data_IF_671163894393
#
_entry.id   IF_671163894393
#
_cell.length_a   1.000
_cell.length_b   1.000
_cell.length_c   1.000
_cell.angle_alpha   90.00
_cell.angle_beta   90.00
_cell.angle_gamma   90.00
#
_symmetry.space_group_name_H-M   'P 1'
#
loop_
_entity.id
_entity.type
_entity.pdbx_description
1 polymer ?
#
# COMPACT_ATOMS: atom_id res chain seq x y z
N UNK A 1 5.44 10.37 23.94
CA UNK A 1 5.01 9.91 22.92
C UNK A 1 4.93 8.39 21.90
N UNK A 2 5.28 7.26 22.26
CA UNK A 2 5.98 6.25 21.62
C UNK A 2 5.90 4.77 22.04
N UNK A 3 4.40 4.75 21.84
CA UNK A 3 3.57 2.94 22.24
C UNK A 3 2.45 3.28 21.19
N UNK A 4 2.18 4.10 20.01
CA UNK A 4 0.77 3.46 19.36
C UNK A 4 1.36 3.34 17.57
N UNK A 5 2.87 2.48 17.61
CA UNK A 5 2.77 2.40 16.33
C UNK A 5 3.43 0.78 16.66
N UNK A 6 2.74 -0.44 16.52
CA UNK A 6 2.66 -0.58 14.88
C UNK A 6 1.80 -1.97 14.78
N UNK A 7 0.48 -2.41 15.30
CA UNK A 7 0.26 -3.22 14.68
C UNK A 7 -0.22 -3.35 13.12
N UNK A 8 -0.40 -2.70 12.77
CA UNK A 8 -0.39 -2.51 11.44
C UNK A 8 1.13 -2.63 10.59
N UNK A 9 2.22 -2.30 10.88
CA UNK A 9 3.67 -2.23 10.68
C UNK A 9 3.92 -4.16 11.27
N UNK A 10 3.62 -4.34 12.46
CA UNK A 10 3.61 -5.73 12.27
C UNK A 10 3.11 -6.70 11.40
N UNK A 11 2.02 -6.78 11.21
CA UNK A 11 1.61 -7.35 10.06
C UNK A 11 2.07 -7.22 8.60
N UNK A 12 2.70 -5.88 7.78
CA UNK A 12 3.02 -6.05 6.85
C UNK A 12 4.60 -6.31 7.06
N UNK A 13 5.35 -6.06 8.17
CA UNK A 13 6.46 -6.86 8.30
C UNK A 13 6.62 -8.36 8.24
N UNK A 14 5.35 -8.97 9.07
CA UNK A 14 5.07 -10.74 9.31
C UNK A 14 4.57 -10.95 7.38
N UNK A 15 3.85 -10.17 6.72
CA UNK A 15 3.83 -10.84 5.22
C UNK A 15 4.90 -10.62 4.36
N UNK A 16 6.15 -9.58 4.35
CA UNK A 16 7.13 -9.71 4.05
C UNK A 16 7.72 -10.86 4.40
N UNK A 17 7.93 -11.01 5.73
CA UNK A 17 8.95 -12.13 6.34
C UNK A 17 8.39 -13.75 5.74
N UNK A 18 6.82 -13.35 5.65
CA UNK A 18 6.27 -15.05 5.18
C UNK A 18 6.96 -14.87 3.43
N UNK A 19 6.82 -14.28 2.47
CA UNK A 19 6.98 -14.24 1.34
C UNK A 19 8.02 -14.17 0.81
N UNK A 20 8.92 -13.87 1.83
CA UNK A 20 10.59 -14.21 2.03
C UNK A 20 10.87 -15.56 1.93
N UNK A 21 10.30 -16.40 3.16
CA UNK A 21 10.57 -17.65 3.55
C UNK A 21 10.05 -19.06 2.42
N UNK A 22 8.59 -18.46 2.05
CA UNK A 22 7.73 -19.28 0.94
C UNK A 22 9.09 -19.46 -0.28
N UNK A 23 9.78 -17.91 -0.54
CA UNK A 23 10.58 -18.34 -1.88
C UNK A 23 11.87 -18.75 -1.43
N UNK A 24 12.46 -19.27 -0.49
CA UNK A 24 14.03 -19.79 -0.10
C UNK A 24 12.83 -20.98 0.03
N UNK A 25 11.98 -21.60 0.70
CA UNK A 25 11.29 -22.52 0.28
C UNK A 25 11.39 -23.26 -1.09
N UNK A 26 10.73 -22.62 -1.70
CA UNK A 26 10.47 -22.90 -3.71
C UNK A 26 12.03 -23.11 -3.93
N UNK A 27 12.45 -22.21 -3.74
CA UNK A 27 14.17 -22.14 -4.37
C UNK A 27 14.61 -23.37 -3.75
N UNK A 28 14.77 -23.80 -2.65
CA UNK A 28 15.54 -24.81 -2.39
C UNK A 28 14.81 -26.52 -1.93
N UNK A 29 13.35 -26.27 -2.24
CA UNK A 29 12.73 -27.49 -2.47
C UNK A 29 13.39 -28.49 -3.56
N UNK A 30 13.22 -28.29 -4.83
CA UNK A 30 14.32 -28.68 -5.67
C UNK A 30 15.37 -29.45 -5.07
N UNK A 31 16.34 -29.41 -4.14
CA UNK A 31 17.52 -29.83 -3.35
C UNK A 31 17.27 -30.79 -2.77
N UNK A 32 16.23 -30.59 -1.58
CA UNK A 32 15.80 -31.40 -0.86
C UNK A 32 14.82 -32.88 -0.98
N UNK A 33 14.11 -32.16 -2.33
CA UNK A 33 13.23 -33.41 -2.93
C UNK A 33 14.01 -34.09 -3.93
N UNK A 34 14.75 -33.62 -4.71
CA UNK A 34 15.82 -34.16 -5.94
C UNK A 34 16.16 -35.90 -5.15
N UNK A 35 16.45 -35.86 -4.26
CA UNK A 35 17.16 -37.33 -4.08
C UNK A 35 15.78 -38.17 -3.73
N UNK A 36 14.83 -37.60 -3.58
CA UNK A 36 13.38 -38.47 -2.76
C UNK A 36 12.21 -38.57 -4.07
N UNK A 37 12.71 -37.53 -5.03
CA UNK A 37 11.52 -37.94 -6.10
C UNK A 37 12.02 -37.44 -7.06
N UNK A 38 12.77 -38.17 -8.05
CA UNK A 38 12.70 -38.17 -9.35
C UNK A 38 12.06 -38.02 -10.53
N UNK A 39 11.88 -36.84 -11.01
CA UNK A 39 10.57 -36.67 -11.88
C UNK A 39 10.56 -37.13 -13.22
N UNK A 40 9.92 -38.18 -13.22
CA UNK A 40 9.64 -39.29 -14.52
C UNK A 40 9.43 -38.84 -15.49
N UNK A 41 10.18 -38.15 -16.43
CA UNK A 41 9.68 -37.69 -17.65
C UNK A 41 9.59 -39.21 -18.85
N UNK A 42 7.96 -39.64 -19.22
CA UNK A 42 7.86 -40.69 -20.14
C UNK A 42 8.94 -40.67 -21.25
N UNK A 43 9.07 -39.35 -21.77
CA UNK A 43 9.91 -39.68 -23.16
C UNK A 43 11.36 -39.19 -23.13
N UNK A 44 12.04 -38.75 -21.97
CA UNK A 44 13.41 -38.95 -21.60
C UNK A 44 14.12 -39.97 -21.90
N UNK A 45 15.15 -40.45 -22.37
CA UNK A 45 16.35 -41.76 -22.70
C UNK A 45 16.63 -41.91 -21.40
N UNK A 46 16.47 -43.13 -20.84
CA UNK A 46 17.20 -43.51 -19.71
C UNK A 46 18.55 -43.14 -19.29
N UNK A 47 18.82 -42.12 -19.06
CA UNK A 47 20.22 -42.04 -18.37
C UNK A 47 20.47 -42.01 -17.12
N UNK A 48 20.14 -43.03 -15.75
CA UNK A 48 20.55 -43.06 -14.65
C UNK A 48 21.22 -41.79 -13.31
N UNK A 49 22.03 -41.43 -14.12
CA UNK A 49 23.21 -40.99 -13.73
C UNK A 49 22.85 -39.37 -13.23
N UNK A 50 21.95 -38.31 -13.72
CA UNK A 50 22.14 -37.05 -13.30
C UNK A 50 20.85 -36.55 -13.16
N UNK A 51 19.92 -36.70 -12.78
CA UNK A 51 18.28 -36.29 -12.92
C UNK A 51 18.80 -35.17 -11.56
N UNK A 52 19.23 -34.08 -12.16
CA UNK A 52 19.22 -32.96 -11.07
C UNK A 52 17.91 -32.24 -11.78
N UNK A 53 17.01 -31.84 -10.62
CA UNK A 53 16.15 -31.09 -10.37
C UNK A 53 15.78 -29.43 -10.25
N UNK A 54 15.29 -29.04 -11.41
CA UNK A 54 15.54 -26.96 -11.29
C UNK A 54 14.70 -26.25 -10.76
N UNK A 55 14.38 -25.60 -10.36
CA UNK A 55 13.79 -24.95 -9.59
C UNK A 55 12.33 -24.40 -10.35
N UNK A 56 12.71 -24.45 -11.81
CA UNK A 56 11.58 -23.92 -12.60
C UNK A 56 11.82 -25.06 -13.94
N UNK A 57 11.11 -25.28 -14.16
CA UNK A 57 10.86 -26.20 -15.99
C UNK A 57 11.33 -25.70 -16.79
N UNK A 58 12.13 -24.91 -17.19
CA UNK A 58 12.72 -23.89 -18.42
C UNK A 58 13.09 -24.98 -19.30
N UNK A 59 12.71 -25.00 -20.57
CA UNK A 59 13.92 -25.85 -21.81
C UNK A 59 14.39 -24.87 -22.22
N UNK A 60 16.14 -25.05 -22.22
CA UNK A 60 17.52 -24.78 -21.97
C UNK A 60 18.16 -25.59 -23.58
N UNK A 61 18.35 -24.65 -24.53
CA UNK A 61 19.30 -24.98 -25.59
C UNK A 61 20.95 -25.40 -25.36
N UNK A 62 20.90 -26.06 -23.57
CA UNK A 62 22.31 -26.00 -23.05
C UNK A 62 22.41 -27.53 -22.87
N UNK A 63 23.22 -28.73 -22.50
CA UNK A 63 22.90 -29.70 -21.70
C UNK A 63 23.17 -29.57 -20.28
N UNK A 64 21.90 -29.22 -19.33
CA UNK A 64 21.46 -29.39 -17.97
C UNK A 64 21.85 -30.20 -17.10
N UNK A 65 22.25 -31.41 -17.84
CA UNK A 65 22.89 -32.25 -16.94
C UNK A 65 24.52 -32.36 -16.56
N UNK A 66 25.08 -31.79 -17.54
CA UNK A 66 26.29 -31.92 -17.24
C UNK A 66 26.70 -30.84 -16.33
N UNK A 67 28.05 -31.12 -15.38
CA UNK A 67 28.80 -29.98 -14.46
C UNK A 67 29.56 -29.20 -15.34
N UNK A 68 29.58 -27.84 -15.48
CA UNK A 68 29.41 -26.84 -14.06
C UNK A 68 28.22 -25.95 -14.30
N UNK A 69 27.41 -26.49 -16.23
CA UNK A 69 26.56 -25.79 -16.45
C UNK A 69 25.30 -25.65 -15.82
N UNK A 70 24.88 -26.95 -15.42
CA UNK A 70 23.63 -27.00 -13.79
C UNK A 70 23.92 -26.17 -12.91
N UNK A 71 24.59 -25.68 -11.89
CA UNK A 71 25.17 -24.63 -11.43
C UNK A 71 25.18 -23.20 -11.10
N UNK A 72 25.84 -23.22 -12.41
CA UNK A 72 25.35 -21.42 -12.64
C UNK A 72 24.00 -21.43 -13.18
N UNK A 73 23.45 -22.35 -14.01
CA UNK A 73 21.78 -22.19 -14.15
C UNK A 73 20.94 -22.16 -13.11
N UNK A 74 21.14 -23.12 -12.25
CA UNK A 74 20.15 -22.80 -10.93
C UNK A 74 20.63 -21.97 -9.87
N UNK A 75 21.64 -21.57 -9.81
CA UNK A 75 22.34 -19.62 -9.18
C UNK A 75 21.59 -18.55 -9.53
N UNK A 76 21.65 -18.63 -11.22
CA UNK A 76 21.21 -17.40 -11.73
C UNK A 76 19.52 -17.66 -11.67
N UNK A 77 19.02 -18.90 -11.64
CA UNK A 77 17.40 -18.99 -11.76
C UNK A 77 17.33 -19.04 -10.36
N UNK A 78 17.21 -19.36 -9.51
CA UNK A 78 17.46 -18.71 -7.72
C UNK A 78 17.33 -17.26 -7.87
N UNK A 79 18.25 -16.77 -8.15
CA UNK A 79 18.62 -14.90 -8.13
C UNK A 79 17.48 -14.58 -8.47
N UNK A 80 17.33 -14.95 -9.78
CA UNK A 80 16.32 -14.31 -10.68
C UNK A 80 14.68 -14.18 -10.50
N UNK A 81 14.59 -15.33 -9.82
CA UNK A 81 13.41 -15.90 -8.87
C UNK A 81 13.28 -15.12 -7.80
N UNK A 82 14.14 -14.82 -6.83
CA UNK A 82 14.10 -14.28 -5.61
C UNK A 82 14.39 -12.62 -5.95
N UNK A 83 14.99 -12.23 -6.81
CA UNK A 83 14.34 -10.39 -7.29
C UNK A 83 13.21 -10.56 -7.76
N UNK A 84 12.10 -11.40 -8.60
CA UNK A 84 11.08 -11.37 -8.87
C UNK A 84 9.98 -11.18 -7.93
N UNK A 85 9.94 -12.09 -6.82
CA UNK A 85 9.50 -11.72 -5.78
C UNK A 85 9.43 -10.88 -4.49
N UNK A 86 10.59 -10.46 -4.87
CA UNK A 86 11.08 -9.61 -4.40
C UNK A 86 10.04 -8.18 -4.25
N UNK A 87 10.25 -8.13 -5.81
CA UNK A 87 9.77 -6.80 -6.79
C UNK A 87 8.58 -6.66 -6.61
N UNK A 88 7.49 -8.29 -6.49
CA UNK A 88 6.13 -8.25 -6.16
C UNK A 88 5.70 -7.95 -5.23
N UNK A 89 6.41 -8.39 -4.11
CA UNK A 89 6.07 -8.04 -2.57
C UNK A 89 6.41 -7.00 -2.40
N UNK A 90 7.00 -6.14 -2.53
CA UNK A 90 7.28 -4.84 -2.60
C UNK A 90 6.22 -3.57 -3.07
N UNK A 91 5.98 -4.01 -4.36
CA UNK A 91 4.99 -3.30 -5.05
C UNK A 91 3.52 -3.58 -3.83
N UNK A 92 2.97 -4.82 -3.49
CA UNK A 92 1.84 -5.29 -2.69
C UNK A 92 2.25 -4.37 -1.52
N UNK A 93 3.22 -4.50 -0.96
CA UNK A 93 3.57 -3.85 0.51
C UNK A 93 3.84 -2.28 0.15
N UNK A 94 4.01 -1.39 -1.18
CA UNK A 94 3.54 -0.07 -1.21
C UNK A 94 2.13 -0.12 -1.50
N UNK A 95 0.85 -0.87 -1.92
CA UNK A 95 -0.34 -0.75 -2.08
C UNK A 95 -1.09 -0.84 -0.85
N UNK A 96 -0.52 -1.56 0.45
CA UNK A 96 -1.18 -1.97 1.46
C UNK A 96 -1.11 -0.54 2.73
N UNK A 97 0.65 0.33 1.94
CA UNK A 97 0.88 1.16 2.37
C UNK A 97 -0.07 2.58 1.80
N UNK A 98 -0.61 2.67 1.01
CA UNK A 98 -1.12 3.74 -0.02
C UNK A 98 -2.60 3.66 0.98
N UNK A 99 -3.56 2.53 0.90
CA UNK A 99 -4.86 2.02 1.10
C UNK A 99 -4.42 2.12 2.75
N UNK A 100 -3.53 1.82 3.50
CA UNK A 100 -3.29 2.18 4.69
C UNK A 100 -3.86 4.40 5.32
N UNK A 101 -2.87 4.56 4.42
CA UNK A 101 -2.79 6.23 4.54
C UNK A 101 -3.79 6.99 3.84
N UNK A 102 -4.80 6.49 3.01
CA UNK A 102 -6.07 7.13 2.72
C UNK A 102 -6.86 6.64 3.23
N UNK A 103 -7.23 5.61 4.06
CA UNK A 103 -7.96 5.27 5.07
C UNK A 103 -7.63 5.99 6.51
N UNK A 104 -6.29 6.38 6.85
CA UNK A 104 -6.12 7.49 7.85
C UNK A 104 -6.38 8.89 7.25
N UNK A 105 -6.14 9.21 6.29
CA UNK A 105 -6.77 10.30 6.34
C UNK A 105 -8.29 10.50 5.75
N UNK A 106 -9.44 9.83 5.72
CA UNK A 106 -10.29 9.53 5.35
C UNK A 106 -11.28 9.48 7.30
N UNK A 107 -10.85 9.02 7.87
CA UNK A 107 -10.80 8.76 9.46
C UNK A 107 -10.71 10.19 10.09
N UNK A 108 -9.41 10.84 9.65
CA UNK A 108 -9.28 12.55 10.17
C UNK A 108 -10.19 13.21 9.21
N UNK A 109 -10.68 13.02 8.53
CA UNK A 109 -12.06 13.86 7.92
C UNK A 109 -13.54 13.83 8.53
N UNK A 110 -13.60 12.79 8.92
CA UNK A 110 -14.83 11.65 9.85
C UNK A 110 -14.64 12.47 10.55
N UNK A 111 -13.31 12.64 11.62
CA UNK A 111 -13.51 13.10 12.82
C UNK A 111 -13.73 14.65 12.86
N UNK A 112 -13.33 15.33 11.62
CA UNK A 112 -13.89 16.94 11.57
C UNK A 112 -15.50 17.02 10.89
N UNK A 113 -15.71 16.12 10.51
CA UNK A 113 -17.09 16.42 10.19
C UNK A 113 -18.01 16.57 11.96
N UNK A 114 -17.62 15.51 12.40
CA UNK A 114 -18.16 14.61 13.80
C UNK A 114 -18.13 16.06 14.95
N UNK A 115 -16.97 16.95 14.61
CA UNK A 115 -16.19 18.05 15.53
C UNK A 115 -17.17 19.58 15.08
N UNK A 116 -17.21 19.25 13.84
CA UNK A 116 -18.01 20.54 12.90
C UNK A 116 -19.71 20.06 13.48
N UNK A 117 -20.00 19.24 13.17
CA UNK A 117 -21.62 18.85 13.93
C UNK A 117 -21.73 19.40 15.05
N UNK A 118 -21.08 18.67 16.21
CA UNK A 118 -21.29 18.70 18.12
C UNK A 118 -21.44 20.74 17.70
N UNK A 119 -20.48 21.29 16.80
CA UNK A 119 -20.15 22.43 17.54
C UNK A 119 -21.25 23.45 16.50
N UNK A 120 -21.81 22.94 15.58
CA UNK A 120 -23.57 23.48 15.02
C UNK A 120 -24.53 23.77 15.79
N UNK A 121 -24.88 22.09 16.53
CA UNK A 121 -25.95 21.98 17.25
C UNK A 121 -25.62 22.87 18.56
N UNK A 122 -24.50 23.04 19.42
CA UNK A 122 -24.22 23.51 20.68
C UNK A 122 -24.45 25.17 19.89
N UNK A 123 -24.51 25.64 18.69
CA UNK A 123 -25.01 26.96 18.58
C UNK A 123 -26.13 27.54 18.27
N UNK A 124 -26.97 25.76 17.46
CA UNK A 124 -27.92 26.21 17.63
C UNK A 124 -28.87 26.17 19.07
N UNK A 125 -28.70 25.07 20.12
CA UNK A 125 -29.22 25.45 21.05
C UNK A 125 -28.48 27.39 21.90
N UNK A 126 -27.52 27.77 21.92
CA UNK A 126 -27.19 28.89 22.18
C UNK A 126 -28.12 29.51 21.65
N UNK A 127 -28.57 29.75 20.55
CA UNK A 127 -29.14 30.45 19.63
C UNK A 127 -30.64 30.71 20.31
N UNK A 128 -31.40 29.09 20.42
CA UNK A 128 -32.73 28.91 20.99
C UNK A 128 -32.57 29.57 22.55
N UNK A 129 -31.55 29.54 23.63
CA UNK A 129 -31.69 29.98 24.45
C UNK A 129 -31.91 31.45 24.46
N UNK A 130 -31.07 32.19 23.80
CA UNK A 130 -30.89 33.37 23.51
C UNK A 130 -32.20 34.58 23.29
N UNK A 131 -32.70 33.50 22.21
CA UNK A 131 -34.32 33.79 21.80
C UNK A 131 -35.18 34.19 23.00
N UNK A 132 -34.97 32.96 23.76
CA UNK A 132 -36.28 32.87 24.98
C UNK A 132 -35.46 34.09 26.09
N UNK A 133 -34.61 34.32 26.30
CA UNK A 133 -34.20 35.61 27.13
C UNK A 133 -34.53 36.97 26.20
N UNK A 134 -34.46 36.89 25.11
CA UNK A 134 -34.65 38.74 24.48
C UNK A 134 -36.04 38.69 24.90
N UNK A 135 -37.11 37.93 24.34
CA UNK A 135 -38.23 37.55 24.44
C UNK A 135 -38.75 38.22 26.07
N UNK A 136 -38.06 38.16 26.82
CA UNK A 136 -38.11 38.57 28.43
C UNK A 136 -37.40 39.92 28.72
N UNK A 137 -36.76 40.46 27.45
CA UNK A 137 -36.27 41.97 27.84
C UNK A 137 -35.81 42.62 26.58
N UNK A 138 -37.10 43.55 26.45
CA UNK A 138 -37.17 44.47 24.96
C UNK A 138 -35.98 44.97 24.35
N UNK A 139 -35.58 45.92 25.12
CA UNK A 139 -34.31 47.04 25.07
C UNK A 139 -32.87 46.54 24.34
N UNK A 140 -32.45 44.92 25.00
CA UNK A 140 -31.01 44.46 24.77
C UNK A 140 -31.10 44.06 23.61
N UNK A 141 -31.84 43.98 22.64
CA UNK A 141 -31.46 43.15 21.25
C UNK A 141 -30.77 43.01 20.29
N UNK A 142 -30.26 44.63 19.81
CA UNK A 142 -28.79 45.25 19.09
C UNK A 142 -28.04 44.64 19.46
N UNK A 143 -27.11 44.76 20.59
CA UNK A 143 -25.94 44.46 21.23
C UNK A 143 -25.62 43.22 20.92
N UNK A 144 -26.44 42.02 21.67
CA UNK A 144 -27.03 40.51 21.37
C UNK A 144 -27.03 39.85 20.14
N UNK A 145 -28.15 40.19 19.10
CA UNK A 145 -27.44 39.78 17.61
C UNK A 145 -26.37 40.09 17.18
N UNK A 146 -26.00 41.06 17.22
CA UNK A 146 -24.30 41.63 16.35
C UNK A 146 -23.04 40.70 16.94
N UNK A 147 -23.38 40.03 18.26
CA UNK A 147 -22.63 38.88 18.78
C UNK A 147 -22.87 37.39 18.29
N UNK A 148 -24.42 37.16 18.21
CA UNK A 148 -24.75 36.00 17.41
C UNK A 148 -24.05 35.72 16.13
N UNK A 149 -24.43 37.27 15.16
CA UNK A 149 -23.54 37.31 13.60
C UNK A 149 -21.90 36.86 13.88
N UNK A 150 -20.96 37.74 14.79
CA UNK A 150 -19.68 37.48 14.84
C UNK A 150 -19.47 36.14 15.44
N UNK A 151 -20.46 35.61 16.09
CA UNK A 151 -19.91 33.98 16.08
C UNK A 151 -20.22 32.94 15.28
N UNK A 152 -21.21 33.18 14.47
CA UNK A 152 -21.38 32.11 13.23
C UNK A 152 -20.17 32.49 11.99
N UNK A 153 -19.99 33.69 11.66
CA UNK A 153 -18.93 33.89 10.94
C UNK A 153 -17.73 33.28 11.16
N UNK A 154 -17.55 33.55 12.57
CA UNK A 154 -16.07 32.90 13.40
C UNK A 154 -16.12 31.13 13.08
N UNK A 155 -17.36 30.57 13.13
CA UNK A 155 -17.73 29.52 12.52
C UNK A 155 -17.38 29.19 11.31
N UNK A 156 -18.23 29.82 10.24
CA UNK A 156 -17.87 29.49 9.01
C UNK A 156 -15.95 29.52 8.48
N UNK A 157 -15.21 30.34 8.93
CA UNK A 157 -13.88 30.72 9.11
C UNK A 157 -13.36 29.49 9.82
N UNK A 158 -13.52 29.16 10.57
CA UNK A 158 -13.54 27.98 11.15
C UNK A 158 -13.25 26.30 10.46
N UNK A 159 -14.91 26.47 9.80
CA UNK A 159 -14.89 25.09 9.18
C UNK A 159 -14.15 25.49 8.11
N UNK A 160 -14.12 26.22 7.07
CA UNK A 160 -13.24 26.51 5.99
C UNK A 160 -11.80 26.50 6.03
N UNK A 161 -11.16 26.38 7.16
CA UNK A 161 -9.48 26.61 7.75
C UNK A 161 -9.51 24.92 8.25
N UNK A 162 -10.67 24.58 8.72
CA UNK A 162 -10.14 23.04 9.36
C UNK A 162 -9.99 22.31 7.86
N UNK A 163 -11.12 22.04 7.67
CA UNK A 163 -11.57 21.60 6.17
C UNK A 163 -10.12 21.60 4.67
N UNK A 164 -10.06 22.81 4.76
CA UNK A 164 -8.84 23.04 3.59
C UNK A 164 -7.26 23.07 4.00
N UNK A 165 -6.87 22.66 5.46
CA UNK A 165 -6.07 22.11 5.73
C UNK A 165 -5.93 20.76 5.65
N UNK A 166 -7.15 19.65 5.74
CA UNK A 166 -7.21 18.59 6.03
C UNK A 166 -7.14 18.12 3.89
N UNK A 167 -7.86 18.95 3.25
CA UNK A 167 -8.32 19.04 2.22
C UNK A 167 -6.43 19.55 1.47
N UNK A 168 -5.68 20.35 2.16
CA UNK A 168 -4.47 20.39 1.35
C UNK A 168 -3.76 19.13 1.69
N UNK A 169 -3.44 18.70 2.82
CA UNK A 169 -3.11 17.74 3.71
C UNK A 169 -3.16 16.21 2.29
N UNK A 170 -4.70 15.89 2.44
CA UNK A 170 -4.79 15.17 1.15
C UNK A 170 -4.17 15.01 -0.30
N UNK A 171 -4.49 16.16 -0.41
CA UNK A 171 -3.85 16.87 -2.18
C UNK A 171 -2.28 16.57 -2.05
N UNK A 172 -1.61 17.46 -0.60
CA UNK A 172 0.03 16.87 -1.19
C UNK A 172 0.11 15.73 -0.99
N UNK A 173 -0.38 14.65 -0.20
CA UNK A 173 -0.22 13.35 -0.14
C UNK A 173 -0.47 12.72 -1.70
N UNK A 174 -1.60 12.89 -2.20
CA UNK A 174 -1.83 12.58 -3.83
C UNK A 174 -0.52 12.83 -4.57
N UNK A 175 -0.42 14.63 -4.28
CA UNK A 175 0.71 14.68 -5.22
C UNK A 175 2.10 14.52 -4.95
N UNK A 176 2.47 13.96 -3.78
CA UNK A 176 4.17 13.09 -3.37
C UNK A 176 3.65 11.65 -3.92
N UNK A 177 2.55 11.04 -3.78
CA UNK A 177 2.15 9.55 -4.50
C UNK A 177 2.25 9.93 -6.26
N UNK A 178 1.62 10.65 -6.26
CA UNK A 178 1.59 11.10 -8.22
C UNK A 178 3.12 11.26 -8.66
N UNK A 179 3.64 11.91 -7.57
CA UNK A 179 5.33 12.34 -8.03
C UNK A 179 5.95 11.16 -8.20
N UNK A 180 5.88 10.41 -7.00
CA UNK A 180 6.53 8.86 -7.17
C UNK A 180 6.12 8.13 -7.52
N UNK A 181 4.71 8.53 -8.32
CA UNK A 181 4.22 7.26 -10.02
C UNK A 181 4.99 7.81 -10.80
N UNK A 182 4.98 9.27 -11.07
CA UNK A 182 5.77 9.84 -12.20
C UNK A 182 7.32 9.40 -12.52
N UNK A 183 7.60 9.04 -10.92
CA UNK A 183 8.91 8.69 -11.21
C UNK A 183 9.63 7.67 -11.22
N UNK A 184 8.70 6.61 -10.94
CA UNK A 184 8.24 5.04 -11.83
C UNK A 184 8.11 5.33 -13.08
N UNK A 185 8.68 5.53 -13.59
CA UNK A 185 8.16 5.59 -15.35
C UNK A 185 7.64 4.01 -15.92
N UNK A 186 6.73 3.91 -15.15
CA UNK A 186 5.72 2.51 -15.02
C UNK A 186 5.64 2.43 -16.55
N UNK A 187 4.88 3.17 -17.22
CA UNK A 187 4.59 2.94 -18.76
C UNK A 187 5.79 2.49 -19.98
N UNK A 188 7.33 3.11 -19.29
CA UNK A 188 8.34 2.51 -20.09
C UNK A 188 8.86 1.63 -19.52
N UNK A 189 9.19 1.17 -18.35
CA UNK A 189 9.14 -0.31 -17.45
C UNK A 189 8.55 -1.07 -18.25
N UNK A 190 6.94 -0.98 -18.25
CA UNK A 190 6.61 -2.22 -18.84
C UNK A 190 6.27 -2.39 -20.50
N UNK A 191 6.73 -0.84 -20.98
CA UNK A 191 6.68 -0.87 -22.64
C UNK A 191 8.06 -1.75 -22.80
N UNK A 192 9.37 -1.87 -22.12
CA UNK A 192 10.67 -2.64 -22.01
C UNK A 192 10.89 -3.61 -21.82
N UNK A 193 9.39 -4.02 -21.13
CA UNK A 193 9.44 -5.41 -20.70
C UNK A 193 8.61 -6.17 -21.44
N UNK A 194 7.52 -5.26 -22.31
CA UNK A 194 6.79 -6.16 -23.55
C UNK A 194 7.81 -6.53 -24.68
N UNK A 195 8.67 -5.32 -24.93
CA UNK A 195 9.47 -4.77 -25.95
C UNK A 195 10.41 -6.59 -26.02
N UNK A 196 11.12 -6.72 -24.62
CA UNK A 196 11.80 -7.95 -24.49
C UNK A 196 11.53 -8.80 -24.98
N UNK A 197 9.75 -9.35 -24.29
CA UNK A 197 9.19 -10.69 -24.38
C UNK A 197 8.79 -10.83 -25.92
N UNK A 198 8.43 -9.80 -26.69
CA UNK A 198 8.61 -9.82 -28.34
C UNK A 198 9.55 -9.96 -28.88
N UNK A 199 10.89 -9.78 -28.58
CA UNK A 199 12.13 -9.75 -29.16
C UNK A 199 12.53 -11.29 -29.08
N UNK A 200 11.87 -12.40 -28.65
CA UNK A 200 12.84 -13.28 -27.58
C UNK A 200 12.08 -14.51 -28.48
N UNK A 201 10.75 -14.23 -29.28
CA UNK A 201 9.82 -15.09 -30.33
C UNK A 201 9.91 -15.01 -31.37
#
# INVERSE_FOLDING_TARGET
>A
MSSHIGPCSLYSSLYVLAGIISSFVWNFAPLFFSPMCPIIDPTAPLTIKNRKVMPINIWLPINIAESPAYEIIFALESYTFSMSTLLYLSIDAFFFYLIHVISGQLKLVDASFKSLFILDERLKHEHATRLRQMSKLPDAGSLTVSKSVRLEDSLRQYRHHVLNRNLNSIVKIHATVLKVFSVIDLPKVFAELEFHVSSEI
#
